data_IF_624000221376
#
_entry.id   IF_624000221376
#
_cell.length_a   1.000
_cell.length_b   1.000
_cell.length_c   1.000
_cell.angle_alpha   90.00
_cell.angle_beta   90.00
_cell.angle_gamma   90.00
#
_symmetry.space_group_name_H-M   'P 1'
#
loop_
_entity.id
_entity.type
_entity.pdbx_description
1 polymer ?
#
# COMPACT_ATOMS: atom_id res chain seq x y z
N UNK A 1 59.01 -54.27 -7.86
CA UNK A 1 57.92 -54.84 -6.89
C UNK A 1 56.49 -53.93 -6.81
N UNK A 2 55.63 -54.55 -6.81
CA UNK A 2 54.20 -54.02 -7.02
C UNK A 2 53.56 -54.06 -5.85
N UNK A 3 52.76 -52.93 -5.46
CA UNK A 3 51.76 -53.23 -4.58
C UNK A 3 50.54 -52.76 -4.71
N UNK A 4 49.36 -52.92 -5.70
CA UNK A 4 48.13 -52.76 -5.84
C UNK A 4 47.80 -52.55 -4.54
N UNK A 5 46.81 -51.37 -4.26
CA UNK A 5 45.53 -51.35 -3.07
C UNK A 5 44.20 -51.19 -3.80
N UNK A 6 43.57 -51.92 -4.32
CA UNK A 6 42.38 -52.17 -4.32
C UNK A 6 41.10 -51.83 -3.33
N UNK A 7 40.36 -50.78 -3.65
CA UNK A 7 39.01 -49.60 -3.10
C UNK A 7 38.38 -50.68 -2.41
N UNK A 8 38.01 -50.05 -1.27
CA UNK A 8 36.99 -50.48 -0.48
C UNK A 8 36.13 -49.46 -0.65
N UNK A 9 34.60 -49.49 -0.79
CA UNK A 9 33.75 -48.65 -0.86
C UNK A 9 33.15 -47.84 0.62
N UNK A 10 33.29 -46.42 1.00
CA UNK A 10 32.99 -45.87 2.19
C UNK A 10 31.02 -46.10 1.74
N UNK A 11 30.69 -46.70 2.37
CA UNK A 11 28.89 -46.43 2.40
C UNK A 11 28.52 -45.43 3.41
N UNK A 12 27.86 -44.29 2.88
CA UNK A 12 27.74 -43.48 3.97
C UNK A 12 26.06 -43.40 3.80
N UNK A 13 26.01 -44.08 5.31
CA UNK A 13 24.39 -44.53 5.34
C UNK A 13 24.05 -42.77 5.60
N UNK A 14 23.21 -42.11 4.68
CA UNK A 14 21.90 -41.45 5.22
C UNK A 14 21.20 -41.75 6.07
N UNK A 15 21.36 -41.22 7.35
CA UNK A 15 20.07 -41.44 8.55
C UNK A 15 19.37 -40.09 8.14
N UNK A 16 18.30 -40.24 7.14
CA UNK A 16 16.98 -39.46 7.44
C UNK A 16 16.14 -39.49 8.79
N UNK A 17 16.31 -38.62 9.25
CA UNK A 17 15.27 -38.10 10.36
C UNK A 17 13.97 -37.42 9.93
N UNK A 18 13.13 -38.45 9.92
CA UNK A 18 11.99 -37.92 9.60
C UNK A 18 11.41 -37.72 11.21
N UNK A 19 11.23 -36.34 11.14
CA UNK A 19 10.51 -35.32 12.19
C UNK A 19 9.25 -35.46 11.70
N UNK A 20 8.38 -36.79 12.43
CA UNK A 20 7.22 -36.41 12.84
C UNK A 20 6.78 -35.71 14.16
N UNK A 21 6.41 -34.24 13.91
CA UNK A 21 5.84 -33.25 14.39
C UNK A 21 4.46 -34.56 14.54
N UNK A 22 4.42 -35.07 16.28
CA UNK A 22 2.85 -35.65 16.63
C UNK A 22 2.34 -34.04 17.59
N UNK A 23 1.47 -33.30 16.68
CA UNK A 23 0.37 -32.23 17.22
C UNK A 23 0.37 -32.81 18.39
N UNK A 24 1.17 -32.60 19.86
CA UNK A 24 0.58 -32.60 20.92
C UNK A 24 -0.48 -31.30 20.88
N UNK A 25 -1.91 -31.47 21.17
CA UNK A 25 -2.63 -30.57 21.12
C UNK A 25 -2.35 -29.43 22.35
N UNK A 26 -1.68 -28.39 21.55
CA UNK A 26 -2.05 -26.87 22.91
C UNK A 26 -3.58 -27.46 23.21
N UNK A 27 -3.73 -27.29 24.93
CA UNK A 27 -5.42 -26.73 24.74
C UNK A 27 -5.49 -25.56 24.24
N UNK A 28 -6.53 -25.23 23.49
CA UNK A 28 -7.04 -23.67 22.81
C UNK A 28 -7.50 -23.37 23.98
N UNK A 29 -6.57 -22.53 25.04
CA UNK A 29 -6.58 -21.40 25.67
C UNK A 29 -7.63 -20.14 24.70
N UNK A 30 -9.25 -20.50 25.04
CA UNK A 30 -10.31 -19.75 25.56
C UNK A 30 -9.69 -18.77 25.87
N UNK A 31 -8.90 -17.74 25.41
CA UNK A 31 -8.78 -16.49 25.24
C UNK A 31 -10.47 -15.74 25.15
N UNK A 32 -10.95 -15.19 26.37
CA UNK A 32 -11.72 -14.35 26.19
C UNK A 32 -12.79 -13.82 25.15
N UNK A 33 -14.03 -13.95 25.06
CA UNK A 33 -15.16 -13.72 24.14
C UNK A 33 -14.27 -12.49 23.08
N UNK A 34 -14.42 -12.27 21.84
CA UNK A 34 -14.21 -11.00 21.14
C UNK A 34 -13.67 -9.63 22.21
N UNK A 35 -12.44 -9.97 22.50
CA UNK A 35 -11.50 -8.54 22.70
C UNK A 35 -12.67 -7.11 21.98
N UNK A 36 -12.71 -6.32 22.73
CA UNK A 36 -13.27 -4.80 21.77
C UNK A 36 -12.09 -4.32 20.81
N UNK A 37 -12.38 -4.48 19.49
CA UNK A 37 -11.23 -3.73 18.62
C UNK A 37 -10.28 -2.89 19.39
N UNK A 38 -9.13 -2.61 18.53
CA UNK A 38 -8.10 -1.81 19.30
C UNK A 38 -8.80 -0.03 18.81
N UNK A 39 -7.99 0.74 19.62
CA UNK A 39 -8.47 2.55 19.26
C UNK A 39 -7.62 2.41 18.03
N UNK A 40 -8.22 3.52 17.26
CA UNK A 40 -7.80 3.70 16.33
C UNK A 40 -6.05 4.29 16.24
N UNK A 41 -5.77 4.90 17.41
CA UNK A 41 -4.59 5.21 18.33
C UNK A 41 -3.52 3.75 17.88
N UNK A 42 -3.74 3.36 18.88
CA UNK A 42 -3.38 1.50 18.76
C UNK A 42 -2.90 1.25 17.45
N UNK A 43 -4.45 1.22 16.44
CA UNK A 43 -3.81 0.31 15.23
C UNK A 43 -3.22 1.52 14.25
N UNK A 44 -3.07 2.83 14.66
CA UNK A 44 -2.12 3.72 13.31
C UNK A 44 -0.85 3.62 14.52
N UNK A 45 -0.57 3.16 15.21
CA UNK A 45 0.55 2.73 15.44
C UNK A 45 1.35 1.51 15.77
N UNK A 46 0.71 0.92 15.23
CA UNK A 46 1.44 -0.63 13.96
C UNK A 46 1.88 -0.11 13.14
N UNK A 47 2.75 -1.11 12.31
CA UNK A 47 3.61 -0.59 11.28
C UNK A 47 3.50 -2.09 10.47
N UNK A 48 2.33 -2.91 10.77
CA UNK A 48 2.14 -4.17 10.09
C UNK A 48 0.94 -4.09 8.98
N UNK A 49 0.74 -4.47 8.02
CA UNK A 49 -0.53 -4.44 6.88
C UNK A 49 -0.27 -5.46 5.90
N UNK A 50 -1.42 -5.40 5.37
CA UNK A 50 -2.21 -6.13 4.18
C UNK A 50 -1.97 -5.33 2.97
N UNK A 51 -1.72 -5.73 1.82
CA UNK A 51 -1.86 -5.16 0.37
C UNK A 51 -3.16 -5.89 -0.21
N UNK A 52 -3.74 -5.17 -1.01
CA UNK A 52 -4.39 -5.32 -2.17
C UNK A 52 -6.06 -6.15 -1.53
N UNK A 53 -6.87 -6.71 -2.86
CA UNK A 53 -8.17 -6.88 -1.76
C UNK A 53 -8.14 -8.38 -2.27
N UNK A 54 -7.56 -8.93 -2.72
CA UNK A 54 -6.95 -9.97 -3.00
C UNK A 54 -7.38 -11.56 -2.00
N UNK A 55 -8.34 -12.01 -1.61
CA UNK A 55 -8.04 -13.03 -0.11
C UNK A 55 -8.16 -12.54 0.28
N UNK A 56 -9.03 -11.36 1.00
CA UNK A 56 -9.27 -10.56 2.04
C UNK A 56 -9.72 -12.07 3.72
N UNK A 57 -9.36 -11.82 4.60
CA UNK A 57 -9.40 -12.98 5.47
C UNK A 57 -9.50 -11.93 6.84
N UNK A 58 -10.99 -11.51 7.57
CA UNK A 58 -10.50 -10.76 8.72
C UNK A 58 -9.81 -11.34 9.82
N UNK A 59 -10.51 -13.16 9.92
CA UNK A 59 -9.86 -13.60 11.09
C UNK A 59 -8.20 -14.03 11.27
N UNK A 60 -8.03 -14.37 9.46
CA UNK A 60 -6.49 -14.45 9.96
C UNK A 60 -5.54 -12.84 10.10
N UNK A 61 -6.01 -11.88 9.51
CA UNK A 61 -5.12 -10.93 9.89
C UNK A 61 -5.54 -10.14 11.21
N UNK A 62 -6.64 -10.46 12.14
CA UNK A 62 -6.82 -10.34 13.55
C UNK A 62 -5.50 -10.94 13.89
N UNK A 63 -5.78 -12.71 14.07
CA UNK A 63 -4.90 -13.73 14.13
C UNK A 63 -3.09 -13.05 14.25
N UNK A 64 -2.78 -12.34 13.21
CA UNK A 64 -1.59 -12.52 12.74
C UNK A 64 -1.10 -10.83 13.06
N UNK A 65 -1.84 -9.89 13.90
CA UNK A 65 -1.85 -8.36 14.13
C UNK A 65 -1.53 -7.62 12.80
N UNK A 66 -2.54 -8.10 11.56
CA UNK A 66 -2.25 -7.42 10.64
C UNK A 66 -3.40 -5.75 10.91
N UNK A 67 -2.87 -4.33 10.84
CA UNK A 67 -3.63 -3.08 11.46
C UNK A 67 -4.27 -2.42 10.43
N UNK A 68 -3.19 -2.47 8.97
CA UNK A 68 -3.37 -1.38 7.71
C UNK A 68 -3.94 -2.74 6.62
N UNK A 69 -4.32 -2.03 5.94
CA UNK A 69 -4.98 -2.39 4.52
C UNK A 69 -4.75 -1.37 3.67
N UNK A 70 -3.93 -1.58 2.29
CA UNK A 70 -3.74 -0.63 1.71
C UNK A 70 -5.01 -0.86 0.16
N UNK A 71 -5.60 -0.34 -0.01
CA UNK A 71 -7.02 -0.24 -0.57
C UNK A 71 -6.79 0.25 -2.18
N UNK A 72 -7.20 0.07 -3.17
CA UNK A 72 -6.95 0.70 -4.21
C UNK A 72 -8.70 1.74 -4.16
N UNK A 73 -8.59 2.88 -5.29
CA UNK A 73 -9.87 3.41 -5.52
C UNK A 73 -9.13 4.24 -7.19
N UNK A 74 -10.34 3.71 -8.06
CA UNK A 74 -9.95 4.22 -9.51
C UNK A 74 -11.57 5.38 -9.61
N UNK A 75 -10.97 6.59 -9.99
CA UNK A 75 -11.98 7.77 -10.08
C UNK A 75 -11.53 7.87 -12.05
N UNK A 76 -12.69 7.10 -12.82
CA UNK A 76 -12.94 7.32 -13.73
C UNK A 76 -13.57 8.59 -14.50
N UNK A 77 -13.38 9.23 -15.72
CA UNK A 77 -13.61 10.55 -16.50
C UNK A 77 -15.33 10.02 -16.47
N UNK A 78 -16.12 10.25 -15.98
CA UNK A 78 -17.42 9.76 -15.65
C UNK A 78 -17.94 10.63 -14.96
N UNK A 79 -18.38 11.72 -15.37
CA UNK A 79 -18.99 13.09 -14.44
C UNK A 79 -20.77 12.60 -13.60
N UNK A 80 -21.34 11.36 -14.24
CA UNK A 80 -22.08 10.98 -13.76
C UNK A 80 -22.03 9.64 -12.87
N UNK A 81 -21.14 8.75 -12.90
CA UNK A 81 -20.65 7.72 -11.97
C UNK A 81 -18.90 7.74 -11.81
N UNK A 82 -18.15 8.86 -11.28
CA UNK A 82 -16.77 8.76 -11.41
C UNK A 82 -15.84 7.58 -10.73
N UNK A 83 -17.08 6.81 -9.93
CA UNK A 83 -16.26 5.68 -9.24
C UNK A 83 -16.77 4.48 -9.37
N UNK A 84 -17.34 4.55 -10.71
CA UNK A 84 -17.43 2.95 -10.88
C UNK A 84 -18.86 2.38 -10.80
N UNK A 85 -19.12 0.57 -10.78
CA UNK A 85 -20.18 0.01 -10.68
C UNK A 85 -20.17 0.28 -8.86
N UNK A 86 -21.96 0.46 -8.62
CA UNK A 86 -21.92 0.58 -6.72
C UNK A 86 -21.46 2.07 -6.50
N UNK A 87 -20.49 3.05 -6.81
CA UNK A 87 -20.35 4.26 -6.18
C UNK A 87 -19.48 3.78 -5.40
N UNK A 88 -19.24 4.78 -4.02
CA UNK A 88 -18.78 4.46 -2.76
C UNK A 88 -19.13 2.98 -2.08
N UNK A 89 -20.30 2.96 -2.65
CA UNK A 89 -20.85 2.04 -1.28
C UNK A 89 -19.72 0.44 -1.22
N UNK A 90 -19.48 0.37 -1.72
CA UNK A 90 -18.32 -1.33 -1.29
C UNK A 90 -17.28 -0.49 -1.31
N UNK A 91 -16.50 0.46 -0.77
CA UNK A 91 -16.17 0.98 0.15
C UNK A 91 -15.92 1.53 1.27
N UNK A 92 -17.42 1.78 1.05
CA UNK A 92 -17.96 2.05 2.35
C UNK A 92 -18.35 0.72 3.73
N UNK A 93 -18.20 -0.01 2.75
CA UNK A 93 -18.53 -1.35 3.59
C UNK A 93 -17.53 -2.54 3.84
N UNK A 94 -16.49 -2.04 2.98
CA UNK A 94 -14.76 -2.13 3.67
C UNK A 94 -14.49 -2.02 4.33
N UNK A 95 -14.56 -0.11 4.58
CA UNK A 95 -14.09 0.61 5.32
C UNK A 95 -14.67 0.07 7.15
N UNK A 96 -15.56 -0.28 6.85
CA UNK A 96 -16.84 -0.16 7.91
C UNK A 96 -16.84 -2.12 8.42
N UNK A 97 -16.24 -2.57 7.55
CA UNK A 97 -15.59 -4.33 7.82
C UNK A 97 -14.31 -3.89 8.80
N UNK A 98 -13.72 -3.32 8.11
CA UNK A 98 -12.12 -2.91 8.68
C UNK A 98 -11.73 -2.46 9.95
N UNK A 99 -12.56 -1.68 10.25
CA UNK A 99 -12.78 -1.03 11.96
C UNK A 99 -13.01 -1.42 12.80
N UNK A 100 -14.21 -2.72 12.30
CA UNK A 100 -14.82 -3.60 13.30
C UNK A 100 -13.38 -4.78 13.64
N UNK A 101 -12.33 -4.93 12.60
CA UNK A 101 -11.03 -5.94 13.18
C UNK A 101 -10.27 -5.25 13.24
N UNK A 102 -10.37 -4.17 13.66
CA UNK A 102 -9.20 -3.30 14.07
C UNK A 102 -8.62 -3.16 13.08
N UNK A 103 -8.27 -2.60 11.99
CA UNK A 103 -7.62 -2.83 10.96
C UNK A 103 -7.93 -0.76 10.21
N UNK A 104 -6.71 -0.33 9.85
CA UNK A 104 -7.03 0.71 9.60
C UNK A 104 -6.83 0.92 7.59
N UNK A 105 -7.59 1.89 7.19
CA UNK A 105 -7.16 1.81 5.58
C UNK A 105 -6.24 3.06 5.16
N UNK A 106 -5.29 2.12 4.24
CA UNK A 106 -4.32 3.35 3.52
C UNK A 106 -5.11 3.52 2.15
N UNK A 107 -4.94 4.56 1.08
CA UNK A 107 -6.03 4.58 0.06
C UNK A 107 -4.55 4.74 -1.16
N UNK A 108 -4.45 3.84 -2.11
CA UNK A 108 -4.05 4.31 -3.37
C UNK A 108 -4.78 4.61 -4.02
N UNK A 109 -5.04 6.31 -4.83
CA UNK A 109 -6.42 6.53 -5.58
C UNK A 109 -5.49 7.08 -6.98
N UNK A 110 -6.30 6.13 -8.12
CA UNK A 110 -5.59 6.59 -9.74
C UNK A 110 -6.61 7.08 -10.52
N UNK A 111 -6.59 7.88 -11.15
CA UNK A 111 -7.08 8.31 -12.66
C UNK A 111 -6.92 7.22 -13.06
N UNK A 112 -8.25 6.71 -13.99
CA UNK A 112 -8.16 5.75 -14.77
C UNK A 112 -9.52 6.18 -16.13
N UNK A 113 -8.38 5.93 -17.28
CA UNK A 113 -9.42 6.12 -18.75
C UNK A 113 -10.62 5.75 -18.56
N UNK A 114 -11.92 6.54 -19.61
CA UNK A 114 -12.91 6.00 -19.81
C UNK A 114 -12.48 4.83 -20.54
N UNK A 115 -13.99 4.44 -21.35
CA UNK A 115 -14.30 3.52 -22.37
C UNK A 115 -13.58 3.80 -23.53
N UNK A 116 -13.64 5.90 -23.81
CA UNK A 116 -12.83 6.18 -24.82
C UNK A 116 -11.60 6.08 -25.06
N UNK A 117 -11.08 6.00 -23.85
CA UNK A 117 -9.67 5.57 -23.92
C UNK A 117 -9.05 7.35 -22.86
N UNK A 118 -9.59 8.69 -22.62
CA UNK A 118 -9.36 9.53 -22.17
C UNK A 118 -9.53 9.83 -20.72
N UNK A 119 -8.37 10.34 -20.49
CA UNK A 119 -7.99 10.47 -18.96
C UNK A 119 -8.99 11.53 -18.47
N UNK A 120 -9.50 11.45 -17.06
CA UNK A 120 -10.05 12.76 -16.33
C UNK A 120 -9.11 13.61 -16.14
N UNK A 121 -9.74 14.65 -16.78
CA UNK A 121 -8.85 15.79 -16.39
C UNK A 121 -8.38 16.29 -15.05
N UNK A 122 -7.25 16.66 -14.50
CA UNK A 122 -6.45 17.21 -13.28
C UNK A 122 -7.87 17.56 -12.36
N UNK A 123 -8.13 18.17 -12.65
CA UNK A 123 -9.10 19.29 -11.58
C UNK A 123 -10.41 18.59 -11.22
N UNK A 124 -10.97 17.52 -12.41
CA UNK A 124 -11.94 16.63 -12.27
C UNK A 124 -11.93 15.91 -10.84
N UNK A 125 -10.94 14.99 -10.86
CA UNK A 125 -9.80 13.85 -10.70
C UNK A 125 -9.81 14.12 -8.99
N UNK A 126 -9.29 15.79 -8.98
CA UNK A 126 -9.15 16.47 -7.47
C UNK A 126 -10.38 16.66 -7.05
N UNK A 127 -11.42 17.02 -7.39
CA UNK A 127 -12.57 17.58 -7.29
C UNK A 127 -13.20 16.11 -6.57
N UNK A 128 -13.38 15.15 -7.41
CA UNK A 128 -14.06 13.75 -7.08
C UNK A 128 -13.01 13.08 -6.12
N UNK A 129 -11.93 13.24 -6.08
CA UNK A 129 -10.82 12.52 -4.53
C UNK A 129 -10.90 13.52 -3.33
N UNK A 130 -11.12 14.82 -3.75
CA UNK A 130 -11.71 15.89 -2.35
C UNK A 130 -13.38 14.80 -1.50
N UNK A 131 -14.11 14.35 -2.31
CA UNK A 131 -15.56 14.12 -2.02
C UNK A 131 -14.83 13.00 -0.97
N UNK A 132 -14.09 12.28 -1.93
CA UNK A 132 -13.59 11.13 -1.26
C UNK A 132 -12.90 11.17 0.35
N UNK A 133 -11.97 11.91 0.24
CA UNK A 133 -11.71 12.58 1.57
C UNK A 133 -12.30 12.71 2.70
N UNK A 134 -13.25 13.66 2.40
CA UNK A 134 -14.95 14.75 3.04
C UNK A 134 -15.45 12.95 3.60
N UNK A 135 -15.61 11.95 2.86
CA UNK A 135 -16.32 11.18 3.47
C UNK A 135 -16.03 10.26 4.58
N UNK A 136 -14.26 9.94 4.30
CA UNK A 136 -13.42 9.72 5.29
C UNK A 136 -12.34 9.83 6.33
N UNK A 137 -13.08 11.29 6.45
CA UNK A 137 -11.76 12.19 7.03
C UNK A 137 -12.08 12.15 8.47
N UNK A 138 -13.38 11.58 9.08
CA UNK A 138 -13.58 11.81 10.67
C UNK A 138 -14.01 13.02 10.91
N UNK A 139 -13.52 14.06 10.79
CA UNK A 139 -13.77 15.20 11.36
C UNK A 139 -15.45 15.52 12.18
N UNK A 140 -16.32 14.75 11.39
CA UNK A 140 -17.59 14.91 12.20
C UNK A 140 -18.53 15.92 10.81
N UNK A 141 -18.22 15.96 9.72
CA UNK A 141 -18.75 16.78 8.47
C UNK A 141 -18.59 15.79 7.81
N UNK A 142 -20.17 15.98 6.96
CA UNK A 142 -20.42 14.69 5.71
C UNK A 142 -19.73 13.16 5.80
N UNK A 143 -19.11 12.50 6.99
CA UNK A 143 -18.54 12.06 7.73
C UNK A 143 -19.54 10.12 6.67
N UNK A 144 -18.79 9.09 6.15
CA UNK A 144 -19.24 8.29 6.32
C UNK A 144 -20.03 7.63 7.51
N UNK A 145 -21.45 7.16 7.74
CA UNK A 145 -22.15 7.02 8.89
C UNK A 145 -21.60 5.66 9.49
N UNK A 146 -21.22 5.68 10.77
CA UNK A 146 -20.41 5.06 11.44
C UNK A 146 -18.83 4.53 11.78
N UNK A 147 -18.38 5.89 10.63
CA UNK A 147 -16.68 5.87 11.04
C UNK A 147 -15.95 6.35 11.79
N UNK A 148 -15.66 5.25 12.70
CA UNK A 148 -14.49 5.86 14.00
C UNK A 148 -13.39 5.65 13.50
N UNK A 149 -12.18 5.34 11.75
CA UNK A 149 -11.42 5.09 12.06
C UNK A 149 -11.15 5.49 10.69
N UNK A 150 -10.50 6.96 10.74
CA UNK A 150 -10.59 7.66 9.63
C UNK A 150 -9.70 7.31 8.55
N UNK A 151 -9.30 7.82 7.59
CA UNK A 151 -8.28 7.39 6.28
C UNK A 151 -7.73 9.18 6.12
N UNK A 152 -6.50 8.50 6.69
CA UNK A 152 -5.27 9.41 6.67
C UNK A 152 -4.07 9.13 6.00
N UNK A 153 -4.10 8.26 5.35
CA UNK A 153 -2.81 8.47 4.27
C UNK A 153 -3.42 8.37 2.61
N UNK A 154 -2.73 8.48 1.78
CA UNK A 154 -3.14 8.77 0.61
C UNK A 154 -2.20 8.75 -0.36
N UNK A 155 -2.19 7.71 -1.28
CA UNK A 155 -1.20 7.44 -2.23
C UNK A 155 -2.04 7.89 -3.67
N UNK A 156 -0.78 8.86 -4.48
CA UNK A 156 -1.41 9.21 -5.84
C UNK A 156 -0.73 8.24 -6.98
N UNK A 157 -1.08 7.57 -7.45
CA UNK A 157 -1.20 6.44 -8.05
C UNK A 157 -0.56 5.42 -7.63
N UNK A 158 -0.57 4.05 -8.26
CA UNK A 158 0.32 2.98 -8.14
C UNK A 158 1.36 3.33 -8.98
N UNK A 159 2.56 3.24 -8.66
CA UNK A 159 4.11 3.23 -9.64
C UNK A 159 4.09 4.00 -10.90
N UNK A 160 3.71 4.91 -10.69
CA UNK A 160 3.62 5.93 -11.95
C UNK A 160 4.92 5.82 -12.78
N UNK A 161 5.07 5.45 -13.99
CA UNK A 161 6.71 5.62 -14.52
C UNK A 161 6.27 6.39 -16.05
N UNK A 162 6.28 7.26 -16.44
CA UNK A 162 6.13 7.90 -17.87
C UNK A 162 6.24 7.09 -18.67
N UNK A 163 5.14 6.59 -19.32
CA UNK A 163 4.96 5.50 -20.96
C UNK A 163 5.43 4.39 -20.51
N UNK A 164 4.86 3.90 -18.81
CA UNK A 164 4.72 2.22 -18.90
C UNK A 164 3.48 1.78 -18.00
N UNK A 165 3.31 0.58 -18.48
CA UNK A 165 2.27 -0.07 -17.61
C UNK A 165 0.63 0.80 -17.79
N UNK A 166 0.10 0.37 -17.07
CA UNK A 166 -1.14 1.53 -17.80
C UNK A 166 -1.32 2.72 -17.95
N UNK A 167 0.07 3.52 -17.52
CA UNK A 167 0.51 5.46 -17.55
C UNK A 167 1.05 5.51 -19.15
N UNK A 168 0.78 4.57 -20.18
CA UNK A 168 0.48 5.17 -21.43
C UNK A 168 0.14 6.35 -21.83
N UNK A 169 1.02 7.56 -22.37
CA UNK A 169 0.26 8.07 -22.80
C UNK A 169 -0.63 9.62 -22.08
N UNK A 170 0.59 9.27 -20.74
CA UNK A 170 0.32 10.13 -19.68
C UNK A 170 1.68 11.02 -19.24
N UNK A 171 2.33 11.98 -19.94
CA UNK A 171 3.38 12.73 -19.59
C UNK A 171 3.60 12.81 -17.79
N UNK A 172 5.32 13.10 -17.63
CA UNK A 172 5.21 13.37 -15.68
C UNK A 172 4.96 15.05 -15.68
N UNK A 173 4.70 15.67 -16.94
CA UNK A 173 4.42 17.15 -16.82
C UNK A 173 2.46 16.87 -16.30
N UNK A 174 1.98 16.04 -17.17
CA UNK A 174 0.53 15.70 -16.33
C UNK A 174 0.41 15.33 -15.09
N UNK A 175 1.20 14.20 -14.78
CA UNK A 175 1.14 13.40 -13.53
C UNK A 175 1.48 14.22 -12.39
N UNK A 176 2.25 15.37 -12.28
CA UNK A 176 2.79 16.54 -11.49
C UNK A 176 1.53 17.01 -11.18
N UNK A 177 0.96 17.63 -12.50
CA UNK A 177 -0.25 18.67 -11.91
C UNK A 177 -1.47 17.65 -11.53
N UNK A 178 -1.56 15.73 -11.79
CA UNK A 178 -2.81 15.66 -10.80
C UNK A 178 -2.27 15.50 -9.60
N UNK A 179 -1.05 15.58 -9.05
CA UNK A 179 -0.51 15.07 -7.84
C UNK A 179 -0.75 16.59 -6.86
N UNK A 180 -0.48 17.66 -7.55
CA UNK A 180 -0.57 18.99 -7.09
C UNK A 180 -2.00 19.09 -7.00
N UNK A 181 -2.74 19.03 -7.56
CA UNK A 181 -4.50 18.99 -7.46
C UNK A 181 -4.84 18.35 -6.44
N UNK A 182 -3.85 16.99 -6.61
CA UNK A 182 -4.68 16.04 -5.07
C UNK A 182 -4.15 16.07 -3.93
N UNK A 183 -2.72 16.70 -4.14
CA UNK A 183 -2.39 17.49 -2.32
C UNK A 183 -3.49 18.50 -2.16
N UNK A 184 -3.50 19.18 -2.76
CA UNK A 184 -4.70 20.79 -2.49
C UNK A 184 -5.71 20.66 -1.64
N UNK A 185 -6.51 19.50 -2.66
CA UNK A 185 -7.74 18.61 -2.29
C UNK A 185 -7.87 17.77 -1.31
N UNK A 186 -6.76 16.98 -1.16
CA UNK A 186 -6.44 16.04 0.12
C UNK A 186 -6.68 17.47 1.72
N UNK A 187 -5.50 17.97 1.58
CA UNK A 187 -5.11 19.20 2.73
C UNK A 187 -6.08 19.94 3.04
N UNK A 188 -6.99 20.43 1.78
CA UNK A 188 -8.21 20.86 2.08
C UNK A 188 -9.32 20.51 2.51
N UNK A 189 -9.59 19.56 2.63
CA UNK A 189 -11.13 18.75 3.24
C UNK A 189 -10.06 18.16 4.90
N UNK A 190 -9.13 17.77 4.56
CA UNK A 190 -8.31 16.92 5.69
C UNK A 190 -7.01 17.33 5.91
N UNK A 191 -6.34 18.46 6.73
CA UNK A 191 -5.34 19.29 6.90
C UNK A 191 -4.36 17.98 7.92
N UNK A 192 -4.79 17.28 8.63
CA UNK A 192 -3.97 15.98 8.74
C UNK A 192 -4.03 14.74 8.57
N UNK A 193 -4.29 14.89 6.85
CA UNK A 193 -3.81 13.41 6.51
C UNK A 193 -2.91 13.87 5.76
N UNK A 194 -1.99 12.48 5.49
CA UNK A 194 -1.25 12.17 5.09
C UNK A 194 -0.66 12.01 3.16
N UNK A 195 0.05 12.30 2.59
CA UNK A 195 0.02 12.33 0.83
C UNK A 195 1.52 11.82 0.38
N UNK A 196 1.30 11.30 -0.11
CA UNK A 196 2.58 10.36 -0.93
C UNK A 196 2.17 10.48 -2.59
N UNK A 197 3.39 10.75 -3.41
CA UNK A 197 3.32 10.39 -4.97
C UNK A 197 3.05 8.67 -4.73
N UNK A 198 2.98 8.47 -6.08
CA UNK A 198 2.75 6.81 -6.80
C UNK A 198 3.78 6.23 -6.00
N UNK A 199 3.74 4.90 -5.65
CA UNK A 199 5.12 3.93 -5.12
C UNK A 199 6.40 4.23 -5.94
N UNK A 200 6.96 4.16 -5.56
CA UNK A 200 8.51 3.85 -6.38
C UNK A 200 9.09 2.69 -6.38
N UNK A 201 8.90 2.04 -7.39
CA UNK A 201 9.70 0.52 -7.49
C UNK A 201 11.04 0.77 -7.59
N UNK A 202 11.95 -0.48 -6.62
CA UNK A 202 13.41 -0.28 -6.52
C UNK A 202 13.79 0.72 -5.97
N UNK A 203 15.32 0.95 -5.80
CA UNK A 203 15.96 1.88 -4.35
C UNK A 203 16.09 3.24 -5.46
N UNK A 204 15.90 3.67 -6.32
CA UNK A 204 15.57 4.82 -7.33
C UNK A 204 14.47 5.23 -8.01
N UNK A 205 14.23 6.11 -8.33
CA UNK A 205 12.73 7.08 -9.41
C UNK A 205 13.00 8.12 -10.08
N UNK A 206 13.33 8.32 -11.21
CA UNK A 206 13.01 9.39 -12.10
C UNK A 206 11.72 10.11 -11.93
N UNK A 207 10.22 9.21 -11.47
CA UNK A 207 9.11 10.17 -11.13
C UNK A 207 9.38 11.13 -10.07
N UNK A 208 10.36 10.47 -8.89
CA UNK A 208 10.68 11.42 -7.56
C UNK A 208 11.53 12.34 -7.65
N UNK A 209 12.33 12.19 -8.73
CA UNK A 209 13.77 13.03 -8.78
C UNK A 209 12.78 14.27 -10.00
N UNK A 210 12.15 13.68 -10.66
CA UNK A 210 11.22 14.96 -10.96
C UNK A 210 10.55 15.86 -10.65
N UNK A 211 9.92 15.27 -9.59
CA UNK A 211 8.89 15.99 -9.03
C UNK A 211 9.25 17.09 -8.11
N UNK A 212 10.90 16.53 -7.45
CA UNK A 212 11.91 17.02 -6.65
C UNK A 212 12.57 18.15 -7.65
N UNK A 213 13.07 18.52 -8.59
CA UNK A 213 13.43 19.31 -9.14
C UNK A 213 12.42 20.22 -9.92
N UNK A 214 10.98 19.72 -9.66
CA UNK A 214 9.92 20.86 -10.11
C UNK A 214 9.23 21.40 -8.77
N UNK A 215 9.64 21.40 -7.65
CA UNK A 215 9.48 22.27 -6.77
C UNK A 215 8.93 21.52 -5.63
N UNK A 216 7.93 20.14 -5.82
CA UNK A 216 7.43 19.37 -5.51
C UNK A 216 7.77 19.08 -3.90
N UNK A 217 8.90 18.91 -3.66
CA UNK A 217 9.16 17.89 -2.21
C UNK A 217 8.33 18.69 -1.00
N UNK A 218 7.62 20.03 -0.45
CA UNK A 218 6.89 20.03 0.46
C UNK A 218 5.56 19.75 0.36
N UNK A 219 5.57 18.91 -0.84
CA UNK A 219 3.80 18.30 -1.26
C UNK A 219 4.35 16.86 -1.21
N UNK A 220 5.47 15.99 -0.55
CA UNK A 220 5.70 14.52 -0.33
C UNK A 220 5.35 14.21 1.02
N UNK A 221 4.41 13.83 1.93
CA UNK A 221 4.70 13.98 3.40
C UNK A 221 5.31 12.32 3.68
N UNK A 222 5.17 11.46 2.65
CA UNK A 222 5.80 10.16 3.01
C UNK A 222 6.38 9.87 2.01
N UNK A 223 7.32 8.35 1.75
CA UNK A 223 7.45 7.46 0.83
C UNK A 223 7.05 6.10 0.66
N UNK A 224 5.84 6.26 -0.27
CA UNK A 224 5.54 4.68 -0.61
C UNK A 224 6.29 3.77 -1.65
N UNK A 225 6.88 2.88 -1.49
CA UNK A 225 7.89 1.92 -2.14
C UNK A 225 7.32 0.98 -1.92
N UNK A 226 7.72 0.46 -3.26
CA UNK A 226 7.88 -1.48 -3.83
C UNK A 226 9.07 -1.50 -3.71
N UNK A 227 9.15 -3.44 -3.59
CA UNK A 227 10.27 -4.17 -3.68
C UNK A 227 10.20 -5.28 -4.15
N UNK A 228 10.27 -6.07 -5.05
CA UNK A 228 10.17 -7.05 -5.28
C UNK A 228 11.83 -8.35 -6.10
N UNK A 229 12.65 -7.50 -5.26
CA UNK A 229 13.65 -8.34 -5.07
C UNK A 229 14.05 -9.18 -3.77
N UNK A 230 15.08 -10.05 -3.73
CA UNK A 230 15.16 -10.65 -2.71
C UNK A 230 15.84 -10.17 -1.38
N UNK A 231 16.21 -8.73 -1.25
CA UNK A 231 16.32 -7.96 -0.43
C UNK A 231 15.49 -6.58 -0.70
N UNK A 232 15.11 -5.72 0.55
CA UNK A 232 14.50 -5.00 0.25
C UNK A 232 15.56 -3.57 -0.44
N UNK A 233 17.10 -3.19 -0.52
CA UNK A 233 17.52 -2.49 -0.86
C UNK A 233 17.52 -1.12 -0.10
N UNK A 234 17.20 -0.96 1.07
CA UNK A 234 16.79 -0.35 1.82
C UNK A 234 17.89 1.06 2.00
N UNK A 235 19.28 0.68 2.01
CA UNK A 235 19.99 1.20 2.38
C UNK A 235 20.39 2.49 0.93
N UNK A 236 20.06 1.74 0.08
CA UNK A 236 20.30 2.44 -1.30
C UNK A 236 18.92 3.25 -1.76
N UNK A 237 18.10 3.01 -0.96
CA UNK A 237 16.59 4.07 -1.10
C UNK A 237 17.23 4.96 0.02
N UNK A 238 17.82 5.02 0.65
CA UNK A 238 18.25 5.70 1.88
C UNK A 238 19.13 6.52 1.10
N UNK A 239 20.12 6.76 0.81
CA UNK A 239 21.08 6.94 0.34
C UNK A 239 20.46 8.30 -1.13
N UNK A 240 19.54 7.68 -2.23
CA UNK A 240 18.64 8.08 -2.99
C UNK A 240 17.81 9.45 -2.05
N UNK A 241 17.28 9.09 -1.53
CA UNK A 241 16.08 10.44 -0.56
C UNK A 241 16.83 11.09 0.02
N UNK A 242 18.59 10.76 0.28
CA UNK A 242 19.23 12.05 1.21
C UNK A 242 19.66 12.98 -0.02
N UNK A 243 20.31 12.30 -1.17
CA UNK A 243 20.57 12.98 -2.62
C UNK A 243 19.60 13.84 -3.07
N UNK A 244 18.13 13.95 -2.95
CA UNK A 244 17.03 14.49 -3.49
C UNK A 244 16.40 15.18 -1.89
N UNK A 245 16.79 15.51 -0.86
CA UNK A 245 16.77 15.98 0.44
C UNK A 245 15.45 15.89 1.00
N UNK A 246 14.85 14.25 0.80
CA UNK A 246 13.93 13.79 1.51
C UNK A 246 13.92 12.60 2.54
N UNK A 247 15.12 12.99 2.89
CA UNK A 247 15.99 11.95 4.18
C UNK A 247 15.09 11.96 5.63
N UNK A 248 14.50 12.63 5.82
CA UNK A 248 13.27 12.64 7.09
C UNK A 248 11.98 12.40 7.13
N UNK A 249 11.88 11.95 5.37
CA UNK A 249 10.48 11.62 5.10
C UNK A 249 10.10 10.29 5.24
N UNK A 250 9.30 9.78 6.24
CA UNK A 250 8.82 8.22 6.34
C UNK A 250 8.75 7.28 5.30
N UNK A 251 9.15 6.08 5.53
CA UNK A 251 9.29 5.17 4.29
C UNK A 251 7.99 4.33 4.62
N UNK A 252 7.02 4.48 3.61
CA UNK A 252 5.85 2.67 3.97
C UNK A 252 6.52 1.71 2.78
N UNK A 253 6.51 0.61 3.42
CA UNK A 253 6.88 -0.69 2.31
C UNK A 253 5.10 -0.93 2.10
N UNK A 254 4.64 -0.71 0.67
CA UNK A 254 3.29 -0.54 0.01
C UNK A 254 2.86 -1.78 -0.62
N UNK A 255 4.24 -2.56 -1.21
CA UNK A 255 4.23 -3.74 -1.65
C UNK A 255 5.50 -4.28 -1.41
N UNK A 256 5.59 -5.85 -1.15
CA UNK A 256 7.13 -6.44 -1.65
C UNK A 256 6.34 -7.92 -1.80
N UNK A 257 7.38 -8.64 -2.24
CA UNK A 257 7.36 -10.27 -2.78
C UNK A 257 8.53 -10.84 -2.44
N UNK A 258 8.41 -11.23 -1.31
CA UNK A 258 9.79 -12.57 -1.04
C UNK A 258 9.55 -13.79 -2.02
N UNK A 259 10.58 -13.99 -2.57
CA UNK A 259 10.86 -15.51 -3.31
C UNK A 259 11.13 -15.11 -4.72
N UNK A 260 11.01 -14.23 -5.35
CA UNK A 260 11.30 -14.08 -6.60
C UNK A 260 10.12 -14.36 -7.61
N UNK A 261 9.79 -13.19 -8.84
CA UNK A 261 9.30 -13.62 -9.47
C UNK A 261 9.63 -14.80 -10.48
N UNK A 262 9.01 -15.63 -10.51
CA UNK A 262 10.03 -17.05 -11.56
C UNK A 262 9.39 -16.54 -12.98
#
# INVERSE_FOLDING_TARGET
MTSVRSAVPLLILVLMFSLTLTASGRPHLYLEGPSAPLSYEEVSASHFGGGGLGGLDFEAMEELGVHWLRVPLDIVYDPSNPYGEGGLSPLDELILECQEHGVAVFMVVSAVRNEEGEWPPPEFFAEQLKKVVERYDGDGVDDLPGLIYPVRYWEIFNEYEEGMGPWVDLSKEEYLEYYRLAYQAIKEACPECQVAPGSIVGPHSTTLEYLVEAGASDLIDFISYHCYEEYLRVDELRVFLERLGLADRPIWLTESQFGGMM
#
